data_IF_167297833161
#
_entry.id   IF_167297833161
#
_cell.length_a   1.000
_cell.length_b   1.000
_cell.length_c   1.000
_cell.angle_alpha   90.00
_cell.angle_beta   90.00
_cell.angle_gamma   90.00
#
_symmetry.space_group_name_H-M   'P 1'
#
loop_
_entity.id
_entity.type
_entity.pdbx_description
1 polymer ?
#
# COMPACT_ATOMS: atom_id res chain seq x y z
N UNK A 1 -14.18 10.28 -1.18
CA UNK A 1 -13.11 8.78 -1.61
C UNK A 1 -11.67 8.36 -0.78
N UNK A 2 -11.56 7.01 -0.55
CA UNK A 2 -10.34 6.94 0.29
C UNK A 2 -9.43 5.61 -1.03
N UNK A 3 -8.70 7.05 -1.91
CA UNK A 3 -7.60 6.36 -2.51
C UNK A 3 -6.55 5.84 -1.86
N UNK A 4 -5.78 5.14 -2.25
CA UNK A 4 -4.12 4.60 -1.92
C UNK A 4 -2.95 5.55 -3.38
N UNK A 5 -2.12 5.91 -2.66
CA UNK A 5 -1.08 6.44 -3.68
C UNK A 5 0.16 5.47 -3.30
N UNK A 6 0.71 4.82 -4.18
CA UNK A 6 2.26 4.19 -4.44
C UNK A 6 3.05 4.93 -4.97
N UNK A 7 4.53 5.09 -4.06
CA UNK A 7 5.38 6.35 -4.71
C UNK A 7 6.67 5.48 -4.36
N UNK A 8 7.28 5.16 -5.56
CA UNK A 8 8.49 4.91 -5.41
C UNK A 8 9.25 5.67 -5.85
N UNK A 9 10.35 5.91 -5.03
CA UNK A 9 11.04 6.96 -4.53
C UNK A 9 12.39 6.69 -4.84
N UNK A 10 13.25 6.84 -5.99
CA UNK A 10 14.49 5.84 -6.44
C UNK A 10 15.45 6.53 -5.83
N UNK A 11 15.49 7.60 -5.36
CA UNK A 11 17.08 8.51 -4.70
C UNK A 11 17.10 7.75 -3.01
N UNK A 12 15.98 7.99 -2.47
CA UNK A 12 16.16 7.20 -1.42
C UNK A 12 15.63 5.53 -1.42
N UNK A 13 15.56 5.04 -2.19
CA UNK A 13 15.06 3.50 -2.64
C UNK A 13 14.10 2.92 -1.82
N UNK A 14 12.68 4.26 -1.74
CA UNK A 14 12.05 3.74 -0.73
C UNK A 14 10.46 3.52 -1.61
N UNK A 15 9.77 2.66 -1.35
CA UNK A 15 8.01 2.68 -1.44
C UNK A 15 7.19 3.42 -0.58
N UNK A 16 6.73 4.96 -0.73
CA UNK A 16 5.62 4.67 0.20
C UNK A 16 4.38 4.77 -0.01
N UNK A 17 3.19 4.39 0.43
CA UNK A 17 1.93 4.32 0.32
C UNK A 17 1.41 5.27 1.12
N UNK A 18 1.09 5.84 0.46
CA UNK A 18 -0.33 6.76 1.20
C UNK A 18 -1.81 6.44 0.81
N UNK A 19 -2.97 7.00 1.85
CA UNK A 19 -3.79 6.71 1.73
C UNK A 19 -4.40 8.82 1.48
N UNK A 20 -4.93 8.69 0.28
CA UNK A 20 -5.52 9.56 -0.01
C UNK A 20 -7.13 9.94 0.05
N UNK A 21 -7.78 11.06 0.94
CA UNK A 21 -9.22 11.26 1.58
C UNK A 21 -10.07 12.40 0.36
N UNK A 22 -10.81 12.38 0.53
CA UNK A 22 -11.62 13.11 -0.06
C UNK A 22 -11.42 14.75 -0.51
N UNK A 23 -10.43 15.30 0.32
CA UNK A 23 -9.82 16.33 -0.24
C UNK A 23 -8.89 16.29 -0.96
N UNK A 24 -8.21 15.28 -1.09
CA UNK A 24 -6.95 14.91 -2.31
C UNK A 24 -5.42 15.12 -1.43
N UNK A 25 -6.01 14.80 -0.42
CA UNK A 25 -4.51 14.65 0.48
C UNK A 25 -3.57 13.99 0.82
N UNK A 26 -2.58 13.30 0.40
CA UNK A 26 -2.07 12.27 1.13
C UNK A 26 -1.89 12.01 2.09
N UNK A 27 -1.94 11.35 2.91
CA UNK A 27 -1.50 10.78 4.57
C UNK A 27 -0.37 9.81 4.38
N UNK A 28 0.65 10.04 5.17
CA UNK A 28 1.27 8.30 4.93
C UNK A 28 0.81 7.57 5.82
N UNK A 29 0.66 6.10 4.86
CA UNK A 29 0.02 4.82 5.50
C UNK A 29 1.59 4.10 5.64
N UNK A 30 2.50 3.70 5.26
CA UNK A 30 3.09 2.96 5.68
C UNK A 30 4.67 3.03 4.54
N UNK A 31 5.69 3.04 4.79
CA UNK A 31 6.81 2.72 3.92
C UNK A 31 7.61 1.67 4.12
N UNK A 32 8.41 1.12 2.50
CA UNK A 32 9.38 0.33 2.67
C UNK A 32 10.32 0.85 2.66
N UNK A 33 11.78 -0.31 2.34
CA UNK A 33 12.68 0.01 1.50
C UNK A 33 12.62 -1.28 -0.12
N UNK A 34 13.11 -0.83 -0.57
CA UNK A 34 13.38 -1.37 -1.62
C UNK A 34 13.93 -2.50 -1.79
N UNK A 35 14.99 -2.76 -0.60
CA UNK A 35 15.98 -4.02 -0.31
C UNK A 35 15.19 -4.67 0.70
N UNK A 36 14.24 -4.37 1.35
CA UNK A 36 12.83 -5.14 1.86
C UNK A 36 12.33 -5.64 1.36
N UNK A 37 11.65 -4.96 0.29
CA UNK A 37 10.64 -5.56 -0.92
C UNK A 37 11.27 -6.58 -2.23
N UNK A 38 12.84 -6.31 -2.17
CA UNK A 38 13.30 -7.37 -3.03
C UNK A 38 13.80 -8.92 -2.14
N UNK A 39 13.95 -8.92 -0.80
CA UNK A 39 14.54 -9.71 -0.09
C UNK A 39 13.18 -10.80 0.36
N UNK A 40 11.83 -9.89 0.45
CA UNK A 40 10.57 -10.75 0.24
C UNK A 40 10.20 -11.25 -1.43
N UNK A 41 10.73 -11.08 -2.30
CA UNK A 41 10.31 -11.07 -3.31
C UNK A 41 9.01 -10.73 -3.85
N UNK A 42 8.86 -10.82 -5.04
CA UNK A 42 7.67 -10.13 -5.87
C UNK A 42 6.34 -11.05 -5.57
N UNK A 43 6.27 -12.27 -5.16
CA UNK A 43 5.14 -12.32 -4.94
C UNK A 43 4.67 -12.23 -3.53
N UNK A 44 5.55 -12.36 -2.46
CA UNK A 44 5.05 -12.08 -1.02
C UNK A 44 5.17 -10.53 -0.85
N UNK A 45 5.86 -9.82 -1.48
CA UNK A 45 5.60 -8.20 -1.85
C UNK A 45 4.06 -8.05 -2.50
N UNK A 46 3.69 -8.36 -3.68
CA UNK A 46 2.80 -8.51 -4.16
C UNK A 46 1.20 -8.45 -3.05
N UNK A 47 1.32 -9.67 -2.72
CA UNK A 47 0.39 -10.60 -1.61
C UNK A 47 0.15 -9.25 -0.43
N UNK A 48 1.34 -8.92 0.25
CA UNK A 48 1.05 -8.04 1.37
C UNK A 48 0.80 -6.50 1.15
N UNK A 49 1.08 -6.01 -0.07
CA UNK A 49 0.14 -4.64 -0.82
C UNK A 49 -1.21 -5.23 -0.90
N UNK A 50 -1.51 -6.08 -1.46
CA UNK A 50 -2.52 -6.21 -2.08
C UNK A 50 -3.68 -6.55 -0.38
N UNK A 51 -3.49 -7.65 0.25
CA UNK A 51 -4.19 -7.39 1.71
C UNK A 51 -3.85 -6.22 2.43
N UNK A 52 -2.83 -5.55 2.19
CA UNK A 52 -3.21 -4.09 3.12
C UNK A 52 -4.00 -3.34 2.42
N UNK A 53 -4.27 -2.68 0.97
CA UNK A 53 -5.36 -2.53 0.38
C UNK A 53 -6.62 -2.60 1.02
N UNK A 54 -6.84 -3.85 0.78
CA UNK A 54 -8.14 -5.12 0.74
C UNK A 54 -8.67 -4.64 2.10
N UNK A 55 -7.35 -4.95 3.13
CA UNK A 55 -7.87 -4.55 4.71
C UNK A 55 -8.27 -3.16 4.68
N UNK A 56 -7.47 -2.58 4.47
CA UNK A 56 -8.06 -0.97 4.22
C UNK A 56 -9.39 -0.68 4.26
N UNK A 57 -9.68 -1.29 3.56
CA UNK A 57 -11.14 -0.64 2.33
C UNK A 57 -12.74 -2.05 3.40
N UNK A 58 -13.66 -1.25 4.07
CA UNK A 58 -14.63 -2.56 4.67
C UNK A 58 -15.30 -2.93 3.48
N UNK A 59 -15.65 -1.97 2.49
CA UNK A 59 -16.27 -2.50 2.02
C UNK A 59 -15.83 -4.11 0.62
N UNK A 60 -14.78 -3.83 0.81
CA UNK A 60 -13.48 -5.24 -0.17
C UNK A 60 -13.47 -6.20 0.93
N UNK A 61 -12.87 -5.85 2.33
CA UNK A 61 -12.84 -7.11 3.27
C UNK A 61 -14.26 -7.82 3.60
N UNK A 62 -15.73 -6.82 3.26
CA UNK A 62 -16.86 -8.04 3.24
C UNK A 62 -16.90 -8.84 2.05
N UNK A 63 -16.09 -8.19 0.68
CA UNK A 63 -16.06 -9.43 -0.13
C UNK A 63 -15.56 -11.20 0.38
N UNK A 64 -14.94 -10.60 1.02
CA UNK A 64 -13.64 -11.91 1.28
C UNK A 64 -13.86 -12.70 2.79
N UNK A 65 -14.51 -12.05 3.88
CA UNK A 65 -14.52 -12.25 5.05
C UNK A 65 -16.39 -12.39 5.36
N UNK A 66 -17.09 -12.64 4.58
CA UNK A 66 -18.59 -12.45 4.91
C UNK A 66 -19.10 -14.34 5.15
#
# INVERSE_FOLDING_TARGET
>A
MLGHLIQPEEETQLITIYRVDSGGIPTLYTSLSFDEARKMGFEKFGKLLGENLILDSPKLRDLFFS
#
